data_IF_930084100592
#
_entry.id   IF_930084100592
#
_cell.length_a   1.000
_cell.length_b   1.000
_cell.length_c   1.000
_cell.angle_alpha   90.00
_cell.angle_beta   90.00
_cell.angle_gamma   90.00
#
_symmetry.space_group_name_H-M   'P 1'
#
loop_
_entity.id
_entity.type
_entity.pdbx_description
1 polymer ?
#
# COMPACT_ATOMS: atom_id res chain seq x y z
N UNK A 1 -19.01 7.27 8.22
CA UNK A 1 -17.86 6.36 8.56
C UNK A 1 -17.00 6.82 8.14
N UNK A 2 -15.94 6.63 8.61
CA UNK A 2 -14.39 7.51 7.77
C UNK A 2 -13.73 6.41 7.42
N UNK A 3 -14.15 5.09 7.42
CA UNK A 3 -13.28 4.02 6.84
C UNK A 3 -13.77 2.69 7.18
N UNK A 4 -13.25 1.25 6.21
CA UNK A 4 -14.38 0.01 6.58
C UNK A 4 -13.75 -0.77 8.01
N UNK A 5 -12.42 -0.58 8.35
CA UNK A 5 -11.78 -0.58 9.69
C UNK A 5 -12.15 0.02 11.20
N UNK A 6 -12.89 -0.33 12.08
CA UNK A 6 -12.81 0.19 12.88
C UNK A 6 -11.79 0.00 14.25
N UNK A 7 -11.47 1.27 14.63
CA UNK A 7 -10.37 1.02 15.61
C UNK A 7 -10.68 0.28 16.85
N UNK A 8 -9.82 -0.43 17.96
CA UNK A 8 -10.33 -1.25 18.88
C UNK A 8 -9.51 -0.35 20.40
N UNK A 9 -8.49 0.23 19.90
CA UNK A 9 -7.21 0.52 20.95
C UNK A 9 -8.44 1.76 21.21
N UNK A 10 -8.05 2.55 22.45
CA UNK A 10 -8.26 3.24 22.93
C UNK A 10 -8.15 4.77 22.15
N UNK A 11 -7.05 4.94 22.19
CA UNK A 11 -5.85 5.85 20.79
C UNK A 11 -6.21 5.74 19.60
N UNK A 12 -6.82 4.79 18.91
CA UNK A 12 -7.65 4.79 17.16
C UNK A 12 -9.04 4.75 18.02
N UNK A 13 -10.01 4.29 18.39
CA UNK A 13 -11.09 4.69 19.10
C UNK A 13 -11.46 7.16 19.27
N UNK A 14 -10.79 7.37 19.94
CA UNK A 14 -10.27 8.83 20.37
C UNK A 14 -10.08 9.10 18.96
N UNK A 15 -8.98 9.23 18.36
CA UNK A 15 -8.40 9.66 16.78
C UNK A 15 -9.90 9.90 15.79
N UNK A 16 -10.52 8.90 15.99
CA UNK A 16 -11.75 8.29 14.77
C UNK A 16 -12.65 9.27 15.11
N UNK A 17 -12.54 9.37 16.60
CA UNK A 17 -13.83 10.54 17.06
C UNK A 17 -13.27 11.84 16.52
N UNK A 18 -12.26 11.95 17.03
CA UNK A 18 -11.58 13.24 16.23
C UNK A 18 -11.61 13.73 14.97
N UNK A 19 -11.57 13.19 13.93
CA UNK A 19 -11.54 12.85 12.83
C UNK A 19 -13.21 13.10 12.30
N UNK A 20 -14.10 12.77 13.05
CA UNK A 20 -15.34 13.12 12.91
C UNK A 20 -15.78 14.35 13.68
N UNK A 21 -15.23 14.80 14.40
CA UNK A 21 -15.66 16.03 14.95
C UNK A 21 -15.11 17.81 15.09
N UNK A 22 -13.74 17.52 15.01
CA UNK A 22 -12.64 18.76 15.03
C UNK A 22 -11.28 18.14 13.68
N UNK A 23 -11.69 17.68 12.70
CA UNK A 23 -10.05 16.97 11.85
C UNK A 23 -8.98 17.89 11.97
N UNK A 24 -9.47 19.27 12.49
CA UNK A 24 -7.56 20.26 12.34
C UNK A 24 -7.09 19.79 13.87
N UNK A 25 -7.47 19.55 14.30
CA UNK A 25 -7.02 18.96 16.19
C UNK A 25 -6.19 17.90 15.53
N UNK A 26 -6.58 17.32 14.56
CA UNK A 26 -6.39 15.60 14.57
C UNK A 26 -4.73 15.02 14.82
N UNK A 27 -3.87 16.06 13.92
CA UNK A 27 -2.36 15.67 13.12
C UNK A 27 -1.53 16.03 14.87
N UNK A 28 -1.99 17.21 15.64
CA UNK A 28 -1.79 17.37 16.61
C UNK A 28 -1.72 16.59 17.91
N UNK A 29 -2.44 15.99 18.27
CA UNK A 29 -3.33 14.66 18.87
C UNK A 29 -2.69 13.91 18.41
N UNK A 30 -2.44 13.16 17.58
CA UNK A 30 -2.08 11.85 16.94
C UNK A 30 -0.35 11.92 17.24
N UNK A 31 0.10 13.20 17.08
CA UNK A 31 1.53 12.96 17.04
C UNK A 31 2.14 13.01 18.58
N UNK A 32 1.38 14.35 19.87
CA UNK A 32 0.98 13.55 20.95
C UNK A 32 0.57 12.24 21.44
N UNK A 33 0.10 11.82 20.91
CA UNK A 33 -0.05 10.21 20.89
C UNK A 33 1.03 9.31 20.61
N UNK A 34 1.83 9.39 19.29
CA UNK A 34 3.03 8.92 19.03
C UNK A 34 4.05 8.90 20.02
N UNK A 35 4.45 10.16 20.61
CA UNK A 35 5.16 10.84 21.64
C UNK A 35 4.90 9.91 22.85
N UNK A 36 3.74 10.03 23.31
CA UNK A 36 3.45 9.29 24.47
C UNK A 36 3.76 7.57 24.25
N UNK A 37 3.48 6.75 23.16
CA UNK A 37 3.72 5.41 22.87
C UNK A 37 5.21 5.44 23.27
N UNK A 38 6.26 6.40 22.12
CA UNK A 38 7.23 6.46 22.23
C UNK A 38 8.06 5.95 23.82
N UNK A 39 7.22 7.28 24.80
CA UNK A 39 8.16 7.18 25.56
C UNK A 39 8.16 5.86 26.52
N UNK A 40 6.41 5.38 26.50
CA UNK A 40 5.80 4.20 26.96
C UNK A 40 6.99 2.73 26.96
N UNK A 41 7.19 2.95 25.21
CA UNK A 41 8.47 2.06 24.86
C UNK A 41 9.67 2.08 25.79
N UNK A 42 10.43 3.41 25.80
CA UNK A 42 11.55 3.25 26.15
C UNK A 42 11.59 3.22 27.62
N UNK A 43 10.59 3.78 28.49
CA UNK A 43 10.42 3.05 29.82
C UNK A 43 10.08 1.75 30.39
N UNK A 44 9.55 0.70 28.90
CA UNK A 44 9.48 -0.57 29.21
C UNK A 44 10.61 -1.34 29.15
N UNK A 45 11.38 -0.25 27.82
CA UNK A 45 13.04 -0.68 27.64
C UNK A 45 13.91 -0.99 29.12
N UNK A 46 14.23 0.29 29.74
CA UNK A 46 14.81 0.37 31.18
C UNK A 46 13.94 -0.62 31.93
N UNK A 47 13.15 -0.76 32.08
CA UNK A 47 12.66 -2.14 33.43
C UNK A 47 13.08 -3.24 32.99
N UNK A 48 12.99 -3.47 32.08
CA UNK A 48 13.35 -4.94 31.39
C UNK A 48 15.17 -5.59 31.77
N UNK A 49 16.02 -4.44 32.36
CA UNK A 49 17.79 -4.92 32.29
C UNK A 49 17.84 -4.87 33.89
N UNK A 50 16.55 -4.67 34.31
CA UNK A 50 16.76 -4.27 35.79
C UNK A 50 15.71 -5.57 37.02
N UNK A 51 15.63 -6.97 36.77
CA UNK A 51 14.92 -7.67 37.26
C UNK A 51 15.36 -9.31 37.38
N UNK A 52 15.27 -9.77 38.60
CA UNK A 52 15.95 -11.15 39.50
C UNK A 52 14.30 -12.56 38.93
N UNK A 53 15.07 -13.57 39.28
CA UNK A 53 14.77 -14.58 38.43
C UNK A 53 13.02 -15.42 38.86
N UNK A 54 12.50 -14.97 39.86
CA UNK A 54 10.89 -15.86 40.37
C UNK A 54 9.83 -15.02 40.04
N UNK A 55 9.97 -13.52 40.00
CA UNK A 55 9.24 -12.71 39.97
C UNK A 55 8.61 -12.70 38.41
N UNK A 56 9.95 -12.94 37.75
CA UNK A 56 9.98 -12.39 36.17
C UNK A 56 8.74 -13.42 35.23
N UNK A 57 8.56 -14.26 35.58
CA UNK A 57 6.90 -14.82 34.67
C UNK A 57 6.10 -14.00 34.94
N UNK A 58 5.41 -13.16 35.56
CA UNK A 58 4.15 -12.58 35.53
C UNK A 58 4.78 -11.13 35.00
N UNK A 59 5.85 -10.68 35.92
CA UNK A 59 6.07 -9.25 35.12
C UNK A 59 6.25 -9.37 33.46
N UNK A 60 7.16 -10.57 32.86
CA UNK A 60 7.25 -11.07 31.78
C UNK A 60 6.24 -11.23 30.84
N UNK A 61 4.86 -11.61 31.77
CA UNK A 61 3.92 -11.74 31.04
C UNK A 61 3.02 -10.22 31.02
N UNK A 62 2.97 -9.30 31.67
CA UNK A 62 2.10 -8.19 31.65
C UNK A 62 2.97 -7.29 30.98
N UNK A 63 4.34 -7.33 30.79
CA UNK A 63 5.39 -6.27 29.67
C UNK A 63 5.04 -6.96 28.74
N UNK A 64 4.64 -8.72 28.33
CA UNK A 64 4.54 -8.95 26.89
C UNK A 64 2.68 -8.45 26.48
N UNK A 65 1.59 -8.08 26.97
CA UNK A 65 0.51 -7.96 26.86
C UNK A 65 0.73 -6.70 26.92
N UNK A 66 1.75 -5.63 27.45
CA UNK A 66 1.55 -4.08 27.46
C UNK A 66 2.42 -4.44 25.88
N UNK A 67 3.08 -4.52 25.46
CA UNK A 67 4.02 -4.60 23.90
C UNK A 67 2.70 -4.63 23.02
N UNK A 68 1.54 -6.00 23.09
CA UNK A 68 0.75 -5.81 22.12
C UNK A 68 0.07 -4.95 22.09
N UNK A 69 -0.32 -4.27 23.86
CA UNK A 69 -1.11 -2.91 23.60
C UNK A 69 -0.99 -1.93 22.75
N UNK A 70 0.67 -1.92 22.64
CA UNK A 70 1.41 -0.72 22.03
C UNK A 70 1.55 -0.87 21.04
N UNK A 71 1.65 -2.18 20.50
CA UNK A 71 1.53 -2.03 18.86
C UNK A 71 0.21 -1.79 18.08
N UNK A 72 -0.60 -2.64 19.08
CA UNK A 72 -2.51 -2.12 18.72
C UNK A 72 -2.11 -0.95 18.07
N UNK A 73 -2.43 0.04 19.22
CA UNK A 73 -2.08 1.39 19.47
C UNK A 73 -1.53 1.80 18.18
N UNK A 74 -0.04 1.69 17.77
CA UNK A 74 1.01 2.35 16.81
C UNK A 74 0.10 1.81 15.33
N UNK A 75 -0.30 0.32 15.25
CA UNK A 75 -1.24 0.30 13.96
C UNK A 75 -2.45 0.82 13.91
N UNK A 76 -3.34 1.55 14.65
CA UNK A 76 -4.59 1.79 15.16
C UNK A 76 -3.80 3.42 14.42
N UNK A 77 -3.19 4.19 15.04
CA UNK A 77 -2.69 5.43 14.66
C UNK A 77 -2.04 5.76 13.32
N UNK A 78 -1.06 4.55 12.66
CA UNK A 78 -1.14 4.59 11.06
C UNK A 78 -2.27 4.52 10.77
N UNK A 79 -3.08 3.68 10.97
CA UNK A 79 -4.60 3.59 9.76
C UNK A 79 -5.36 5.05 9.92
N UNK A 80 -5.37 5.78 11.24
CA UNK A 80 -5.95 7.09 11.33
C UNK A 80 -5.11 8.31 10.60
N UNK A 81 -3.94 8.12 10.18
CA UNK A 81 -3.09 8.94 9.35
C UNK A 81 -3.38 8.46 7.99
N UNK A 82 -3.77 7.11 7.66
CA UNK A 82 -3.96 7.32 6.34
C UNK A 82 -5.34 7.82 5.89
N UNK A 83 -6.23 7.03 6.91
CA UNK A 83 -8.04 7.88 7.10
C UNK A 83 -7.95 9.36 6.36
N UNK A 84 -7.17 10.18 7.21
CA UNK A 84 -6.68 11.81 7.47
C UNK A 84 -6.61 12.31 5.69
N UNK A 85 -5.09 11.65 5.61
CA UNK A 85 -4.84 11.48 4.07
C UNK A 85 -5.67 11.62 2.97
N UNK A 86 -6.50 10.81 3.34
CA UNK A 86 -7.83 10.47 2.17
C UNK A 86 -8.99 11.46 2.38
N UNK A 87 -9.49 11.69 3.62
CA UNK A 87 -10.19 13.09 3.87
C UNK A 87 -9.51 14.22 3.41
N UNK A 88 -8.08 14.88 3.48
CA UNK A 88 -7.30 16.19 3.21
C UNK A 88 -7.80 15.86 1.77
N UNK A 89 -7.48 14.70 1.11
CA UNK A 89 -7.49 14.66 -0.82
C UNK A 89 -9.03 14.81 -1.23
N UNK A 90 -9.93 14.44 -0.33
CA UNK A 90 -11.33 14.59 -0.68
C UNK A 90 -11.85 13.02 -1.25
N UNK A 91 -11.11 12.04 -0.77
CA UNK A 91 -11.20 11.17 -1.55
C UNK A 91 -11.84 9.93 -0.30
N UNK A 92 -12.80 9.23 -0.81
CA UNK A 92 -13.66 8.13 -0.21
C UNK A 92 -13.13 6.44 -0.24
N UNK A 93 -12.67 6.25 1.60
CA UNK A 93 -12.57 5.05 1.71
C UNK A 93 -13.74 3.86 1.06
N UNK A 94 -13.64 2.76 0.56
CA UNK A 94 -14.66 2.15 0.05
C UNK A 94 -14.57 1.30 0.71
N UNK A 95 -16.59 1.33 0.99
CA UNK A 95 -16.86 0.29 2.38
C UNK A 95 -16.71 -0.81 2.01
N UNK A 96 -17.23 -1.82 3.04
CA UNK A 96 -17.01 -2.91 3.74
C UNK A 96 -18.00 -4.21 2.84
N UNK A 97 -17.43 -4.97 1.76
CA UNK A 97 -17.85 -5.26 0.48
C UNK A 97 -18.77 -6.47 1.38
N UNK A 98 -20.36 -5.90 1.20
CA UNK A 98 -21.42 -6.93 1.51
C UNK A 98 -21.05 -8.61 1.03
N UNK A 99 -21.97 -9.62 1.60
CA UNK A 99 -22.21 -10.71 0.81
C UNK A 99 -23.71 -10.41 0.78
N UNK A 100 -23.87 -10.22 -0.97
CA UNK A 100 -25.13 -9.96 -1.55
C UNK A 100 -25.52 -11.07 -2.38
N UNK A 101 -26.53 -11.42 -2.54
CA UNK A 101 -26.98 -12.52 -3.60
C UNK A 101 -26.52 -11.91 -4.94
N UNK A 102 -26.00 -13.10 -6.29
CA UNK A 102 -25.86 -12.93 -7.21
C UNK A 102 -26.06 -11.80 -8.30
N UNK A 103 -27.57 -11.29 -7.71
CA UNK A 103 -27.97 -10.52 -8.72
C UNK A 103 -27.74 -9.02 -8.67
N UNK A 104 -27.19 -8.73 -7.39
CA UNK A 104 -27.21 -7.17 -6.80
C UNK A 104 -25.50 -7.03 -7.13
N UNK A 105 -25.14 -5.74 -7.86
CA UNK A 105 -23.70 -5.36 -7.73
C UNK A 105 -23.29 -4.66 -6.78
N UNK A 106 -22.46 -4.55 -5.81
CA UNK A 106 -22.05 -4.13 -4.71
C UNK A 106 -21.13 -2.36 -4.84
N UNK A 107 -21.47 -1.95 -6.20
CA UNK A 107 -20.65 -0.77 -6.37
C UNK A 107 -21.49 0.17 -6.91
N UNK A 108 -22.57 0.24 -6.74
CA UNK A 108 -23.55 1.27 -7.50
C UNK A 108 -23.41 2.28 -6.72
N UNK A 109 -23.17 2.41 -5.59
CA UNK A 109 -22.80 3.87 -5.21
C UNK A 109 -21.42 4.19 -4.60
N UNK A 110 -20.11 3.74 -5.61
CA UNK A 110 -19.21 4.10 -5.58
C UNK A 110 -18.74 5.25 -6.32
N UNK A 111 -17.89 6.43 -5.55
CA UNK A 111 -17.24 7.21 -7.01
C UNK A 111 -16.16 6.82 -7.82
N UNK A 112 -15.43 7.57 -8.28
CA UNK A 112 -14.44 7.32 -9.15
C UNK A 112 -13.22 7.97 -8.60
N UNK A 113 -12.27 7.47 -8.41
CA UNK A 113 -10.65 8.25 -7.50
C UNK A 113 -9.76 9.00 -8.78
N UNK A 114 -10.03 8.28 -10.31
CA UNK A 114 -9.21 8.24 -10.73
C UNK A 114 -8.69 9.87 -11.31
N UNK A 115 -9.81 10.17 -11.46
CA UNK A 115 -9.40 11.72 -11.49
C UNK A 115 -8.77 12.81 -10.56
N UNK A 116 -8.99 12.08 -8.85
CA UNK A 116 -8.82 12.71 -8.07
C UNK A 116 -6.99 12.36 -7.65
N UNK A 117 -6.30 11.10 -8.26
CA UNK A 117 -5.37 10.87 -8.21
C UNK A 117 -4.49 11.92 -8.72
N UNK A 118 -4.87 12.41 -9.77
CA UNK A 118 -3.94 13.73 -10.29
C UNK A 118 -3.53 14.90 -9.47
N UNK A 119 -3.84 15.08 -8.29
CA UNK A 119 -3.52 16.15 -7.42
C UNK A 119 -2.81 15.19 -6.20
N UNK A 120 -2.24 14.11 -6.15
CA UNK A 120 -1.69 13.02 -5.33
C UNK A 120 -0.28 12.33 -6.15
N UNK A 121 -0.34 12.21 -6.91
CA UNK A 121 0.89 11.19 -7.38
C UNK A 121 1.17 12.62 -8.84
N UNK A 122 2.79 12.25 -8.90
CA UNK A 122 3.54 12.90 -10.54
C UNK A 122 2.79 12.29 -11.71
N UNK A 123 2.92 13.15 -12.88
CA UNK A 123 2.62 12.08 -13.99
C UNK A 123 2.95 11.54 -14.91
N UNK A 124 4.50 10.89 -13.96
CA UNK A 124 5.09 9.64 -14.58
C UNK A 124 4.67 8.40 -13.51
N UNK A 125 3.90 8.74 -11.74
CA UNK A 125 3.75 7.75 -11.36
C UNK A 125 2.12 7.29 -11.64
N UNK A 126 1.40 8.10 -12.18
CA UNK A 126 -0.25 8.49 -13.14
C UNK A 126 0.12 6.88 -13.66
N UNK A 127 1.26 7.51 -14.92
CA UNK A 127 1.47 6.60 -16.09
C UNK A 127 1.72 5.39 -15.55
N UNK A 128 2.46 4.40 -14.75
CA UNK A 128 2.96 3.35 -14.04
C UNK A 128 1.98 2.85 -13.19
N UNK A 129 0.98 3.44 -12.91
CA UNK A 129 -0.61 3.38 -12.31
C UNK A 129 -1.29 2.78 -13.45
N UNK A 130 -1.27 3.52 -14.71
CA UNK A 130 -2.39 3.06 -15.65
C UNK A 130 -1.80 2.15 -16.11
N UNK A 131 -0.74 1.64 -16.34
CA UNK A 131 0.10 0.59 -17.10
C UNK A 131 -0.67 -0.72 -16.25
N UNK A 132 -0.34 -0.42 -14.67
CA UNK A 132 -0.22 -1.16 -13.94
C UNK A 132 -1.99 -2.09 -14.02
N UNK A 133 -2.86 -1.21 -14.12
CA UNK A 133 -4.17 -1.17 -14.12
C UNK A 133 -4.60 -2.07 -15.18
N UNK A 134 -3.91 -1.36 -16.24
CA UNK A 134 -4.16 -2.35 -17.68
C UNK A 134 -3.59 -3.84 -17.92
N UNK A 135 -2.39 -3.76 -17.28
CA UNK A 135 -2.88 -5.29 -16.90
C UNK A 135 -3.50 -6.40 -16.11
N UNK A 136 -3.56 -5.52 -14.89
CA UNK A 136 -4.76 -6.43 -13.92
C UNK A 136 -6.30 -6.72 -14.82
N UNK A 137 -6.33 -5.47 -15.63
CA UNK A 137 -7.71 -5.64 -15.79
C UNK A 137 -8.01 -5.67 -17.10
N UNK A 138 -7.22 -6.00 -17.76
CA UNK A 138 -7.05 -5.58 -19.12
C UNK A 138 -7.15 -3.72 -19.96
N UNK A 139 -6.63 -3.79 -21.22
CA UNK A 139 -6.66 -2.74 -21.46
C UNK A 139 -7.98 -2.39 -22.03
N UNK A 140 -8.92 -0.92 -21.94
CA UNK A 140 -9.94 -1.01 -22.71
C UNK A 140 -9.59 -1.12 -23.94
N UNK A 141 -10.64 -1.78 -24.49
CA UNK A 141 -11.07 -2.06 -25.79
C UNK A 141 -11.99 -0.81 -26.03
N UNK A 142 -12.21 -0.32 -27.41
CA UNK A 142 -13.29 1.04 -27.55
C UNK A 142 -14.50 -0.06 -27.96
N UNK A 143 -14.76 -1.10 -27.70
CA UNK A 143 -15.99 -1.70 -27.77
C UNK A 143 -16.94 -2.12 -26.25
N UNK A 144 -16.01 -2.41 -25.23
CA UNK A 144 -16.01 -2.46 -24.26
C UNK A 144 -17.18 -1.52 -23.68
N UNK A 145 -18.37 -1.26 -23.42
CA UNK A 145 -18.64 -0.31 -22.64
C UNK A 145 -18.45 -0.44 -20.93
N UNK A 146 -17.24 -0.17 -20.20
CA UNK A 146 -16.80 -0.66 -18.76
C UNK A 146 -17.86 0.16 -17.72
N UNK A 147 -18.84 0.55 -17.81
CA UNK A 147 -19.84 0.51 -16.75
C UNK A 147 -20.93 -0.79 -16.65
N UNK A 148 -20.96 -1.35 -17.71
CA UNK A 148 -22.26 -2.54 -17.61
C UNK A 148 -21.06 -4.15 -17.85
N UNK A 149 -20.07 -4.01 -17.78
CA UNK A 149 -19.32 -5.33 -18.09
C UNK A 149 -19.20 -5.67 -16.29
N UNK A 150 -20.11 -6.68 -15.34
CA UNK A 150 -20.13 -7.35 -14.55
C UNK A 150 -19.23 -8.50 -14.55
N UNK A 151 -18.20 -8.81 -13.16
CA UNK A 151 -17.50 -9.34 -12.95
C UNK A 151 -18.01 -10.04 -11.50
N UNK A 152 -17.98 -11.93 -11.47
CA UNK A 152 -18.28 -12.33 -10.21
C UNK A 152 -17.17 -12.51 -10.13
N UNK A 153 -16.33 -11.94 -8.71
CA UNK A 153 -15.07 -12.32 -8.12
C UNK A 153 -15.13 -12.72 -6.41
N UNK A 154 -14.36 -13.60 -6.51
CA UNK A 154 -14.01 -14.45 -5.36
C UNK A 154 -13.38 -13.15 -3.83
N UNK A 155 -14.01 -12.57 -3.40
CA UNK A 155 -13.67 -11.86 -1.72
C UNK A 155 -12.18 -12.14 -1.59
N UNK A 156 -11.40 -13.58 -1.40
CA UNK A 156 -10.25 -13.78 -1.26
C UNK A 156 -9.60 -13.67 -2.55
N UNK A 157 -9.75 -13.92 -3.82
CA UNK A 157 -8.61 -13.36 -4.89
C UNK A 157 -8.72 -11.91 -5.07
N UNK A 158 -9.79 -11.16 -5.03
CA UNK A 158 -9.86 -9.26 -4.59
C UNK A 158 -8.67 -9.16 -4.03
N UNK A 159 -9.22 -9.55 -2.24
CA UNK A 159 -8.45 -9.36 -1.43
C UNK A 159 -6.90 -9.09 -1.20
N UNK A 160 -6.37 -10.65 -2.00
CA UNK A 160 -5.21 -10.94 -2.53
C UNK A 160 -4.32 -9.53 -3.03
N UNK A 161 -5.20 -9.26 -4.17
CA UNK A 161 -5.14 -8.32 -5.49
C UNK A 161 -4.96 -6.75 -5.02
N UNK A 162 -5.89 -6.52 -4.19
CA UNK A 162 -6.03 -5.18 -2.89
C UNK A 162 -4.69 -4.96 -2.25
N UNK A 163 -4.43 -6.51 -1.26
CA UNK A 163 -3.45 -6.15 -0.38
C UNK A 163 -2.20 -5.84 -1.18
N UNK A 164 -1.78 -6.77 -2.41
CA UNK A 164 -0.92 -6.54 -3.12
C UNK A 164 -0.50 -5.25 -4.22
N UNK A 165 -1.53 -4.97 -4.54
CA UNK A 165 -1.38 -3.41 -5.26
C UNK A 165 -1.49 -2.27 -4.10
N UNK A 166 -2.02 -2.16 -2.76
CA UNK A 166 -1.58 -1.38 -1.82
C UNK A 166 0.32 -1.89 -1.69
N UNK A 167 0.89 -2.44 -1.85
CA UNK A 167 2.15 -2.96 -1.68
C UNK A 167 3.29 -1.84 -2.45
N UNK A 168 2.19 -2.37 -4.08
CA UNK A 168 2.74 -1.48 -5.05
C UNK A 168 2.27 -0.29 -4.93
N UNK A 169 1.35 -0.02 -4.54
CA UNK A 169 0.99 1.65 -3.93
C UNK A 169 2.31 2.46 -3.32
N UNK A 170 2.90 1.75 -2.19
CA UNK A 170 3.69 1.94 -1.37
C UNK A 170 5.05 1.97 -1.90
N UNK A 171 5.44 1.19 -2.37
CA UNK A 171 6.82 1.13 -3.46
C UNK A 171 6.86 1.69 -4.31
N UNK A 172 5.90 2.54 -5.00
CA UNK A 172 5.85 3.62 -5.96
C UNK A 172 5.71 4.96 -5.58
N UNK A 173 5.64 5.29 -4.11
CA UNK A 173 5.69 6.48 -3.22
C UNK A 173 7.00 6.42 -3.45
N UNK A 174 7.33 5.12 -2.31
CA UNK A 174 8.85 5.80 -1.87
C UNK A 174 9.79 6.20 -2.81
N UNK A 175 9.32 5.01 -3.82
CA UNK A 175 10.43 4.96 -5.32
C UNK A 175 10.38 6.85 -5.80
N UNK A 176 9.02 7.25 -6.15
CA UNK A 176 9.35 8.77 -6.36
C UNK A 176 9.44 9.93 -5.42
N UNK A 177 9.85 9.45 -4.13
CA UNK A 177 10.21 10.47 -3.41
C UNK A 177 11.80 10.12 -3.49
N UNK A 178 12.38 8.89 -3.21
CA UNK A 178 13.73 8.96 -3.77
C UNK A 178 14.32 9.57 -5.33
N UNK A 179 13.48 8.99 -6.22
CA UNK A 179 13.76 10.01 -7.62
C UNK A 179 14.05 11.07 -7.51
N UNK A 180 13.01 12.13 -7.00
CA UNK A 180 13.14 13.47 -6.77
C UNK A 180 14.07 13.64 -6.08
N UNK A 181 14.62 12.92 -4.41
CA UNK A 181 15.64 13.59 -3.93
C UNK A 181 17.01 13.12 -4.82
N UNK A 182 16.86 12.20 -5.68
CA UNK A 182 18.26 12.39 -6.22
C UNK A 182 18.49 13.25 -7.88
N UNK A 183 17.35 13.41 -7.99
CA UNK A 183 16.90 14.72 -8.97
C UNK A 183 17.52 16.28 -8.28
N UNK A 184 16.56 16.30 -7.23
CA UNK A 184 17.19 17.60 -6.44
C UNK A 184 18.52 17.63 -5.78
N UNK A 185 18.99 16.94 -5.74
CA UNK A 185 20.71 16.82 -5.25
C UNK A 185 21.64 17.03 -5.99
N UNK A 186 21.11 16.40 -7.22
CA UNK A 186 21.89 16.22 -8.65
C UNK A 186 22.17 17.76 -9.02
N UNK A 187 20.97 18.45 -9.05
CA UNK A 187 20.61 19.75 -9.82
C UNK A 187 21.39 20.74 -8.45
N UNK A 188 21.64 20.57 -7.17
CA UNK A 188 22.32 21.12 -6.49
C UNK A 188 23.64 21.43 -6.29
N UNK A 189 24.26 19.94 -6.72
CA UNK A 189 25.65 19.40 -7.37
C UNK A 189 26.07 20.04 -8.77
N UNK A 190 25.32 20.09 -9.46
CA UNK A 190 25.10 20.73 -11.11
C UNK A 190 25.14 22.18 -11.10
N UNK A 191 25.32 22.93 -10.25
CA UNK A 191 25.05 24.20 -10.26
C UNK A 191 26.29 25.06 -11.02
N UNK A 192 27.12 24.18 -11.68
CA UNK A 192 28.27 24.93 -12.56
C UNK A 192 28.04 23.96 -14.23
N UNK A 193 26.82 24.60 -14.90
CA UNK A 193 26.97 24.47 -16.36
C UNK A 193 26.77 23.13 -16.78
N UNK A 194 25.04 23.04 -17.58
CA UNK A 194 24.92 22.54 -18.63
C UNK A 194 24.31 21.38 -18.80
N UNK A 195 22.86 21.20 -18.42
CA UNK A 195 22.31 19.94 -17.71
C UNK A 195 21.17 19.44 -18.87
N UNK A 196 20.92 20.30 -20.08
CA UNK A 196 19.79 20.03 -21.14
C UNK A 196 20.58 18.77 -21.99
N UNK A 197 22.05 18.41 -22.08
CA UNK A 197 22.14 17.50 -23.01
C UNK A 197 22.84 16.50 -22.22
N UNK A 198 23.14 15.92 -21.10
CA UNK A 198 23.00 14.86 -20.43
C UNK A 198 21.74 14.01 -19.83
N UNK A 199 21.12 14.49 -19.66
CA UNK A 199 19.69 14.26 -19.41
C UNK A 199 19.10 13.87 -20.35
N UNK A 200 19.29 14.39 -21.56
CA UNK A 200 18.47 13.19 -23.26
C UNK A 200 19.22 12.54 -23.31
N UNK A 201 20.89 12.29 -22.84
CA UNK A 201 21.58 11.18 -23.30
C UNK A 201 21.30 10.15 -22.35
N UNK A 202 20.97 10.40 -21.37
CA UNK A 202 20.25 8.95 -20.02
C UNK A 202 18.60 8.72 -20.56
N UNK A 203 18.09 9.28 -20.91
CA UNK A 203 16.85 9.44 -21.30
C UNK A 203 16.72 8.06 -22.95
N UNK A 204 17.68 8.55 -23.39
CA UNK A 204 17.80 7.77 -25.12
C UNK A 204 18.50 6.42 -24.71
N UNK A 205 19.82 6.51 -23.89
CA UNK A 205 20.69 5.38 -23.46
C UNK A 205 19.12 4.24 -22.85
N UNK A 206 18.64 4.64 -22.20
CA UNK A 206 17.39 3.58 -21.29
C UNK A 206 16.49 3.69 -22.58
N UNK A 207 15.87 4.31 -23.20
CA UNK A 207 15.87 3.85 -24.92
C UNK A 207 16.06 2.80 -25.36
N UNK A 208 17.44 2.95 -25.90
CA UNK A 208 18.00 1.88 -26.39
C UNK A 208 17.98 0.43 -25.97
N UNK A 209 18.62 1.07 -24.52
CA UNK A 209 18.37 -0.20 -23.29
C UNK A 209 16.90 -1.64 -23.81
N UNK A 210 15.55 -0.63 -23.53
CA UNK A 210 14.57 -0.95 -23.42
C UNK A 210 13.93 -1.70 -25.39
N UNK A 211 14.74 -1.21 -25.97
CA UNK A 211 14.15 -1.35 -27.74
C UNK A 211 15.10 -2.86 -27.82
N UNK A 212 16.73 -2.37 -27.18
CA UNK A 212 17.02 -4.04 -27.36
C UNK A 212 16.68 -4.97 -26.94
N UNK A 213 15.95 -4.98 -25.70
CA UNK A 213 15.34 -5.97 -25.08
C UNK A 213 14.13 -6.53 -25.40
N UNK A 214 13.59 -5.71 -26.40
CA UNK A 214 12.18 -6.16 -27.21
C UNK A 214 12.74 -6.72 -28.24
N UNK A 215 13.46 -6.22 -28.59
CA UNK A 215 14.11 -7.40 -30.33
C UNK A 215 14.47 -8.88 -29.59
N UNK A 216 15.19 -8.60 -29.00
CA UNK A 216 15.71 -10.07 -27.86
C UNK A 216 14.26 -10.79 -27.59
N UNK A 217 13.26 -10.40 -27.64
CA UNK A 217 12.23 -11.56 -27.61
C UNK A 217 11.41 -11.98 -28.91
N UNK A 218 11.99 -11.21 -29.96
CA UNK A 218 11.29 -11.92 -30.79
C UNK A 218 11.76 -13.17 -31.65
N UNK A 219 12.63 -13.75 -30.86
CA UNK A 219 13.17 -14.84 -31.42
C UNK A 219 12.83 -16.08 -30.49
N UNK A 220 11.91 -15.97 -29.72
CA UNK A 220 11.30 -17.11 -28.38
C UNK A 220 9.91 -17.59 -28.12
N UNK A 221 9.72 -18.36 -28.82
CA UNK A 221 7.96 -18.30 -28.90
C UNK A 221 7.93 -19.36 -27.59
N UNK A 222 6.51 -19.20 -26.52
CA UNK A 222 5.59 -19.67 -26.05
C UNK A 222 6.02 -21.10 -24.88
N UNK A 223 5.25 -20.44 -24.06
CA UNK A 223 4.49 -21.72 -22.67
C UNK A 223 5.82 -21.63 -21.78
N UNK A 224 4.91 -21.46 -20.23
CA UNK A 224 5.27 -21.68 -18.87
C UNK A 224 4.49 -20.95 -17.91
N UNK A 225 3.65 -21.68 -17.39
CA UNK A 225 3.52 -21.03 -16.28
C UNK A 225 4.34 -21.64 -14.94
N UNK A 226 4.83 -20.48 -14.67
CA UNK A 226 5.38 -20.90 -13.03
C UNK A 226 6.97 -19.83 -13.00
N UNK A 227 6.73 -18.53 -12.17
CA UNK A 227 8.05 -17.94 -12.21
C UNK A 227 7.32 -16.53 -11.46
N UNK A 228 7.53 -16.70 -9.99
CA UNK A 228 7.52 -15.70 -9.06
C UNK A 228 8.58 -14.69 -9.18
N UNK A 229 8.07 -13.82 -9.97
CA UNK A 229 8.29 -12.18 -9.82
C UNK A 229 7.84 -11.11 -10.04
N UNK A 230 7.45 -10.03 -8.73
CA UNK A 230 6.43 -9.05 -8.86
C UNK A 230 6.98 -8.39 -10.44
N UNK A 231 7.60 -8.79 -11.02
CA UNK A 231 8.04 -7.96 -12.64
C UNK A 231 8.33 -9.39 -13.40
N UNK A 232 7.05 -9.72 -14.29
CA UNK A 232 7.30 -9.88 -15.77
C UNK A 232 7.41 -8.71 -16.64
N UNK A 233 8.40 -8.89 -16.68
CA UNK A 233 8.65 -7.79 -18.34
C UNK A 233 7.16 -7.00 -18.90
N UNK A 234 7.36 -6.04 -18.25
CA UNK A 234 6.56 -4.71 -18.60
C UNK A 234 7.20 -4.16 -19.56
N UNK A 235 6.31 -4.07 -20.99
CA UNK A 235 6.62 -3.33 -21.80
C UNK A 235 6.17 -1.91 -21.82
N UNK A 236 7.00 -1.08 -21.47
CA UNK A 236 7.40 0.47 -20.60
C UNK A 236 7.11 0.99 -21.77
N UNK A 237 6.16 1.97 -21.97
CA UNK A 237 6.79 3.63 -23.03
C UNK A 237 7.91 4.05 -21.83
N UNK A 238 9.00 4.42 -22.07
CA UNK A 238 10.13 4.61 -21.27
C UNK A 238 9.28 6.31 -21.21
N UNK A 239 9.55 6.32 -19.81
CA UNK A 239 9.69 7.51 -18.60
C UNK A 239 10.76 7.84 -18.32
N UNK A 240 10.82 8.71 -17.23
CA UNK A 240 12.29 9.16 -16.25
C UNK A 240 12.10 8.76 -15.14
N UNK A 241 10.92 8.49 -14.39
CA UNK A 241 10.66 7.33 -12.91
C UNK A 241 11.08 5.94 -13.75
N UNK A 242 10.43 5.79 -15.25
CA UNK A 242 10.83 3.88 -15.32
C UNK A 242 11.99 3.81 -15.83
N UNK A 243 13.05 4.82 -16.69
CA UNK A 243 14.50 4.91 -16.53
C UNK A 243 15.68 4.71 -15.42
N UNK A 244 14.99 5.62 -14.51
CA UNK A 244 15.29 5.37 -13.18
C UNK A 244 15.38 3.98 -12.43
N UNK A 245 14.10 3.26 -12.49
CA UNK A 245 13.63 2.19 -12.03
C UNK A 245 14.55 1.03 -12.36
N UNK A 246 15.15 1.47 -13.55
CA UNK A 246 15.28 0.51 -14.66
C UNK A 246 17.10 0.26 -14.46
N UNK A 247 17.26 1.76 -13.98
CA UNK A 247 18.88 1.78 -13.45
C UNK A 247 19.40 1.39 -11.78
N UNK A 248 18.45 0.90 -10.96
CA UNK A 248 18.35 0.63 -9.92
C UNK A 248 18.70 -1.29 -9.97
N UNK A 249 20.07 -1.31 -8.65
CA UNK A 249 19.86 -2.94 -8.60
C UNK A 249 18.94 -3.83 -8.43
N UNK A 250 19.15 -5.28 -8.50
CA UNK A 250 18.17 -5.94 -7.46
C UNK A 250 17.26 -5.92 -6.03
N UNK A 251 19.03 -5.63 -5.49
CA UNK A 251 18.53 -5.21 -4.09
C UNK A 251 17.87 -4.67 -3.71
N UNK A 252 18.28 -3.12 -4.28
CA UNK A 252 18.18 -1.90 -3.88
C UNK A 252 16.48 -1.82 -4.05
N UNK A 253 16.15 -2.42 -5.36
CA UNK A 253 14.44 -2.64 -5.78
C UNK A 253 13.63 -3.33 -4.74
N UNK A 254 14.36 -4.80 -4.30
CA UNK A 254 13.69 -5.44 -3.62
C UNK A 254 13.65 -4.72 -2.27
N UNK A 255 14.36 -3.92 -1.86
CA UNK A 255 13.80 -2.91 -0.14
C UNK A 255 13.07 -2.05 -0.58
N UNK A 256 12.96 -1.83 -1.50
CA UNK A 256 11.70 -0.69 -1.87
C UNK A 256 10.59 -1.31 -2.12
N UNK A 257 10.54 -2.30 -2.24
CA UNK A 257 9.27 -3.43 -2.77
C UNK A 257 8.72 -4.33 -1.76
N UNK A 258 9.30 -3.73 -0.28
CA UNK A 258 8.60 -4.45 0.95
C UNK A 258 8.60 -3.41 1.96
N UNK A 259 7.57 -3.84 2.79
CA UNK A 259 7.05 -3.10 3.81
C UNK A 259 7.85 -3.33 4.83
N UNK A 260 8.42 -1.80 5.52
CA UNK A 260 9.89 -1.97 6.38
C UNK A 260 9.32 -2.34 7.66
N UNK A 261 7.99 -2.02 7.99
CA UNK A 261 7.85 -2.65 9.50
C UNK A 261 6.56 -3.56 9.55
N UNK A 262 6.43 -4.18 10.76
CA UNK A 262 5.35 -4.95 10.95
C UNK A 262 3.93 -4.35 11.16
N UNK A 263 4.09 -3.24 11.75
CA UNK A 263 2.80 -2.49 11.68
C UNK A 263 2.30 -1.96 10.33
N UNK A 264 2.66 -1.49 9.37
CA UNK A 264 2.44 -1.49 8.27
C UNK A 264 1.90 -2.45 7.89
N UNK A 265 2.39 -3.88 7.52
CA UNK A 265 2.28 -5.14 7.53
C UNK A 265 0.65 -5.12 7.95
N UNK A 266 0.27 -5.25 8.96
CA UNK A 266 -1.08 -5.30 10.03
C UNK A 266 -1.52 -4.63 9.73
N UNK A 267 -1.62 -2.96 9.05
CA UNK A 267 -2.58 -2.58 8.77
C UNK A 267 -2.82 -2.53 7.39
N UNK A 268 -2.17 -3.32 6.38
CA UNK A 268 -2.79 -3.63 4.84
C UNK A 268 -3.59 -4.88 5.34
N UNK A 269 -3.17 -5.45 6.32
CA UNK A 269 -4.09 -6.64 6.85
C UNK A 269 -5.28 -6.93 7.28
N UNK A 270 -5.27 -5.57 8.14
CA UNK A 270 -6.57 -5.05 8.64
C UNK A 270 -7.88 -4.75 7.80
N UNK A 271 -7.17 -3.81 6.96
CA UNK A 271 -7.46 -3.24 6.01
C UNK A 271 -8.27 -4.08 5.26
N UNK A 272 -7.46 -5.30 4.26
CA UNK A 272 -7.94 -5.91 3.57
C UNK A 272 -9.36 -7.13 4.41
N UNK A 273 -9.13 -7.44 5.73
CA UNK A 273 -9.88 -8.16 6.31
C UNK A 273 -10.98 -7.50 6.63
N UNK A 274 -11.40 -6.07 6.62
CA UNK A 274 -12.23 -5.01 7.30
C UNK A 274 -13.14 -4.99 5.75
N UNK A 275 -12.14 -4.63 4.67
CA UNK A 275 -12.87 -4.61 3.02
C UNK A 275 -13.57 -6.08 2.85
N UNK A 276 -13.14 -7.23 2.49
CA UNK A 276 -13.29 -8.35 2.15
C UNK A 276 -13.42 -9.85 3.13
N UNK A 277 -13.37 -9.49 4.16
CA UNK A 277 -13.93 -10.35 5.47
C UNK A 277 -12.62 -11.01 5.90
N UNK A 278 -12.57 -11.93 7.04
CA UNK A 278 -11.33 -13.34 7.35
C UNK A 278 -11.34 -13.98 6.71
N UNK A 279 -10.48 -14.48 6.32
CA UNK A 279 -9.86 -15.32 5.18
C UNK A 279 -10.39 -16.85 6.28
N UNK A 280 -11.59 -17.70 5.73
CA UNK A 280 -11.88 -18.89 6.58
C UNK A 280 -11.15 -20.17 6.20
N UNK A 281 -10.39 -20.80 6.97
CA UNK A 281 -9.47 -21.74 6.77
C UNK A 281 -9.63 -23.17 7.78
N UNK A 282 -10.11 -24.28 7.17
CA UNK A 282 -10.13 -25.10 7.77
C UNK A 282 -9.04 -26.20 7.75
N UNK A 283 -9.12 -26.59 8.65
CA UNK A 283 -7.86 -28.01 9.64
C UNK A 283 -8.60 -29.07 9.02
N UNK A 284 -7.80 -29.60 7.56
CA UNK A 284 -8.31 -31.05 7.14
C UNK A 284 -7.63 -31.69 8.26
N UNK A 285 -8.49 -32.45 8.03
CA UNK A 285 -8.17 -34.19 8.79
C UNK A 285 -6.55 -34.70 8.80
N UNK A 286 -5.44 -34.25 7.95
CA UNK A 286 -4.24 -34.50 7.52
C UNK A 286 -3.46 -33.27 8.54
N UNK A 287 -4.29 -32.26 9.11
CA UNK A 287 -3.76 -31.26 9.77
C UNK A 287 -3.13 -30.21 8.77
N UNK A 288 -3.64 -29.81 7.78
CA UNK A 288 -3.36 -29.28 6.42
C UNK A 288 -4.30 -28.15 6.62
N UNK A 289 -3.88 -27.11 6.88
CA UNK A 289 -4.76 -25.99 6.53
C UNK A 289 -5.08 -25.23 5.04
N UNK A 290 -6.20 -25.57 5.01
CA UNK A 290 -7.27 -25.42 3.74
C UNK A 290 -7.89 -24.10 3.47
N UNK A 291 -7.49 -23.19 2.96
CA UNK A 291 -8.39 -21.83 2.62
C UNK A 291 -9.90 -22.42 2.05
N UNK A 292 -10.71 -22.14 2.73
CA UNK A 292 -12.06 -22.38 2.56
C UNK A 292 -12.22 -21.26 0.48
N UNK A 293 -12.46 -21.82 -0.50
CA UNK A 293 -13.31 -20.48 -1.14
C UNK A 293 -13.86 -19.70 -1.26
N UNK A 294 -13.38 -18.39 -0.88
CA UNK A 294 -14.73 -17.57 -0.01
C UNK A 294 -15.48 -16.71 -0.93
N UNK A 295 -16.20 -16.56 -0.02
CA UNK A 295 -17.45 -15.62 -0.72
C UNK A 295 -16.81 -14.88 -1.70
N UNK A 296 -18.32 -14.78 -3.04
CA UNK A 296 -18.27 -14.03 -4.24
C UNK A 296 -18.99 -13.41 -3.68
N UNK A 297 -18.74 -12.33 -5.03
CA UNK A 297 -19.73 -10.78 -5.15
C UNK A 297 -19.33 -10.36 -6.72
N UNK A 298 -20.35 -9.87 -6.68
CA UNK A 298 -20.71 -9.24 -8.18
C UNK A 298 -20.39 -7.72 -8.68
N UNK A 299 -19.68 -7.40 -8.91
CA UNK A 299 -18.67 -5.84 -9.32
C UNK A 299 -18.84 -5.83 -10.82
N UNK A 300 -18.87 -3.91 -11.28
CA UNK A 300 -18.52 -4.03 -12.30
C UNK A 300 -17.06 -3.74 -12.81
N UNK A 301 -16.37 -3.61 -13.65
CA UNK A 301 -15.02 -3.13 -14.36
C UNK A 301 -14.85 -2.11 -13.66
N UNK A 302 -15.62 -1.11 -14.00
CA UNK A 302 -15.89 0.21 -12.98
C UNK A 302 -15.36 0.69 -11.72
N UNK A 303 -16.11 -0.67 -10.41
CA UNK A 303 -15.89 -0.89 -9.25
C UNK A 303 -14.24 -1.43 -9.32
N UNK A 304 -14.24 -2.45 -10.07
CA UNK A 304 -13.42 -2.90 -9.61
C UNK A 304 -11.63 -2.14 -10.20
N UNK A 305 -11.67 -1.32 -11.38
CA UNK A 305 -11.02 0.21 -11.49
C UNK A 305 -10.61 0.32 -9.90
N UNK A 306 -12.04 1.22 -9.55
CA UNK A 306 -11.68 1.74 -8.05
C UNK A 306 -11.50 1.05 -7.09
N UNK A 307 -11.35 -0.19 -6.82
CA UNK A 307 -10.72 -0.75 -5.79
C UNK A 307 -9.04 -0.75 -5.97
N UNK A 308 -9.11 -0.56 -7.31
CA UNK A 308 -7.47 -1.12 -7.49
C UNK A 308 -6.65 0.01 -7.64
N UNK A 309 -7.42 1.21 -8.13
CA UNK A 309 -6.93 2.46 -7.78
C UNK A 309 -6.91 3.45 -6.28
N UNK A 310 -8.09 2.66 -5.79
CA UNK A 310 -7.73 3.66 -4.23
C UNK A 310 -6.55 2.45 -3.22
N UNK A 311 -6.82 1.15 -4.08
CA UNK A 311 -5.38 0.45 -3.40
C UNK A 311 -3.72 1.57 -3.48
N UNK A 312 -3.83 1.52 -4.49
CA UNK A 312 -1.97 2.50 -4.49
C UNK A 312 -2.17 4.04 -4.04
N UNK A 313 -3.40 4.28 -4.00
CA UNK A 313 -3.68 5.66 -2.97
C UNK A 313 -3.26 5.19 -1.70
N UNK A 314 -3.86 4.38 -0.97
CA UNK A 314 -3.70 3.74 -0.02
C UNK A 314 -2.64 3.59 0.36
N UNK A 315 -1.69 2.54 -0.20
CA UNK A 315 -0.26 2.07 -0.38
C UNK A 315 0.17 3.33 -0.26
N UNK A 316 0.09 4.43 -0.64
CA UNK A 316 0.98 5.44 -0.91
C UNK A 316 0.90 6.48 0.16
N UNK A 317 -0.30 6.65 1.14
CA UNK A 317 -0.73 7.23 2.29
C UNK A 317 0.22 6.22 2.90
N UNK A 318 0.22 5.04 2.83
CA UNK A 318 0.83 4.21 4.26
C UNK A 318 1.94 4.36 4.01
N UNK A 319 3.20 4.59 2.70
CA UNK A 319 4.65 5.10 3.20
C UNK A 319 4.04 6.70 3.48
N UNK A 320 3.66 7.25 3.65
CA UNK A 320 3.60 8.89 4.49
C UNK A 320 3.41 8.58 5.58
N UNK A 321 2.52 8.24 6.45
CA UNK A 321 2.17 7.71 7.56
C UNK A 321 3.39 6.84 8.00
N UNK A 322 4.08 5.90 7.74
CA UNK A 322 4.57 5.19 8.27
C UNK A 322 5.94 5.70 8.99
N UNK A 323 6.44 7.15 7.62
CA UNK A 323 7.38 7.89 8.00
C UNK A 323 7.48 9.19 8.42
N UNK A 324 5.92 9.52 8.73
CA UNK A 324 5.82 10.50 9.97
C UNK A 324 5.99 9.27 11.64
N UNK A 325 4.92 8.68 11.60
CA UNK A 325 5.59 7.43 13.14
C UNK A 325 6.66 7.00 13.23
N UNK A 326 7.43 7.10 12.14
CA UNK A 326 8.94 6.38 12.23
C UNK A 326 10.35 7.58 13.09
N UNK A 327 9.41 8.60 12.55
CA UNK A 327 10.39 9.92 12.97
C UNK A 327 10.67 10.37 14.35
N UNK A 328 8.99 9.90 15.12
CA UNK A 328 8.74 10.37 16.33
C UNK A 328 8.68 8.90 17.26
N UNK A 329 8.35 7.71 16.91
CA UNK A 329 8.57 6.32 17.63
C UNK A 329 9.19 5.46 17.53
N UNK A 330 9.90 6.08 16.30
CA UNK A 330 11.10 4.43 15.75
C UNK A 330 10.65 3.23 15.40
N UNK A 331 10.17 3.00 14.47
CA UNK A 331 9.63 1.62 14.10
C UNK A 331 10.50 0.79 13.96
N UNK A 332 10.48 -0.69 14.13
CA UNK A 332 11.20 -1.73 14.20
C UNK A 332 10.98 -2.32 12.72
N UNK A 333 11.88 -1.81 11.96
CA UNK A 333 11.64 -2.91 10.59
C UNK A 333 12.72 -4.36 10.81
#
# INVERSE_FOLDING_TARGET
>A
MVGPWEPESPIGQFLVSLLQSHPHLFLEAAEQHIQQLAADKNAAAEKSTNSSDSELVLYKRIAEVKEQERQKAVVEVIYSLVVQKFLDSRLALVPKIPSLPANQKVDSNWQSVLGDMESIHSAEVLEVVRDHLGMILGRPSPHYQEPYTLVQASKMKIGHLYAATVVFGYFLRRLDQRYQLDLSMKKALSSDKHEDEEQGKLAAEANAAVQAMQAAKSSTTRGGLGGSGVFPQLGWKPSKLKSYVMSLDPESLQRFATLRCKESLDVVERQTQALFGKPEAEIAPDGSVVLLAGDSFTISLSGLRRLVTEAVVFGSFLWDAEAHVDSHYNLVG
#
